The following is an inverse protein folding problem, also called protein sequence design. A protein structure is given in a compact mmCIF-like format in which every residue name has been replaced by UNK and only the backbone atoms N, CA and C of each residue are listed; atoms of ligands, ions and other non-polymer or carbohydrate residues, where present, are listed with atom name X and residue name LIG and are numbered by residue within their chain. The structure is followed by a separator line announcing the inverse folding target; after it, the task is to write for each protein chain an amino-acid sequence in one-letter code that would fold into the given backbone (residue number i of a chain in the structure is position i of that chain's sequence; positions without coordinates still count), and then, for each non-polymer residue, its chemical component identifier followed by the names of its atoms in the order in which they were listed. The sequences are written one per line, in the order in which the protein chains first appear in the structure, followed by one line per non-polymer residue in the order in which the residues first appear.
data_IF_728533804926
#
_entry.id   IF_728533804926
#
_cell.length_a   1.000
_cell.length_b   1.000
_cell.length_c   1.000
_cell.angle_alpha   90.00
_cell.angle_beta   90.00
_cell.angle_gamma   90.00
#
_symmetry.space_group_name_H-M   'P 1'
#
loop_
_entity.id
_entity.type
_entity.pdbx_description
1 polymer ?
#
# COMPACT_ATOMS: atom_id res chain seq x y z
N UNK A 1 9.26 -15.10 -12.43
CA UNK A 1 9.27 -13.76 -13.36
C UNK A 1 8.22 -13.34 -13.48
N UNK A 2 8.35 -11.98 -13.58
CA UNK A 2 6.87 -11.32 -12.86
C UNK A 2 5.94 -11.15 -14.59
N UNK A 3 5.07 -11.68 -14.66
CA UNK A 3 4.15 -11.75 -15.72
C UNK A 3 3.50 -10.07 -15.71
N UNK A 4 3.05 -9.76 -17.16
CA UNK A 4 2.42 -8.43 -17.50
C UNK A 4 1.30 -7.83 -16.27
N UNK A 5 0.43 -8.26 -15.88
CA UNK A 5 0.08 -8.44 -14.76
C UNK A 5 0.37 -7.72 -14.02
N UNK A 6 1.33 -8.42 -13.22
CA UNK A 6 1.77 -8.25 -11.98
C UNK A 6 2.98 -7.18 -11.74
N UNK A 7 3.46 -6.45 -13.31
CA UNK A 7 4.01 -5.64 -13.59
C UNK A 7 3.01 -4.13 -13.37
N UNK A 8 2.17 -4.28 -13.98
CA UNK A 8 0.97 -3.34 -14.09
C UNK A 8 0.50 -3.52 -12.61
N UNK A 9 0.21 -4.26 -11.68
CA UNK A 9 -0.47 -4.33 -10.37
C UNK A 9 0.74 -3.55 -9.52
N UNK A 10 1.50 -3.55 -9.40
CA UNK A 10 2.69 -3.21 -8.78
C UNK A 10 2.85 -1.97 -9.08
N UNK A 11 2.58 -1.42 -10.28
CA UNK A 11 3.02 0.15 -10.92
C UNK A 11 1.42 0.67 -10.19
N UNK A 12 0.34 0.34 -10.42
CA UNK A 12 -0.93 0.61 -9.60
C UNK A 12 -0.78 1.02 -8.44
N UNK A 13 -0.03 -0.16 -7.74
CA UNK A 13 -0.24 -0.27 -6.11
C UNK A 13 0.82 0.91 -5.63
N UNK A 14 1.70 1.63 -6.08
CA UNK A 14 2.60 2.52 -6.42
C UNK A 14 2.02 3.48 -6.26
N UNK A 15 1.28 3.68 -7.17
CA UNK A 15 0.11 5.14 -7.32
C UNK A 15 -0.80 5.43 -6.11
N UNK A 16 -1.28 4.28 -5.62
CA UNK A 16 -2.47 4.05 -4.61
C UNK A 16 -1.84 4.65 -3.34
N UNK A 17 -0.83 3.82 -2.93
CA UNK A 17 0.39 4.30 -1.99
C UNK A 17 0.48 5.57 -1.58
N UNK A 18 0.74 6.16 -2.59
CA UNK A 18 1.38 7.74 -2.74
C UNK A 18 -0.25 8.51 -2.47
N UNK A 19 -1.04 8.12 -3.04
CA UNK A 19 -2.12 8.92 -2.81
C UNK A 19 -2.90 8.41 -1.49
N UNK A 20 -2.39 7.71 -0.43
CA UNK A 20 -3.02 7.22 0.76
C UNK A 20 -2.10 8.18 1.71
N UNK A 21 -0.35 8.58 1.03
CA UNK A 21 0.41 9.49 2.16
C UNK A 21 0.69 10.83 1.76
N UNK A 22 -0.15 11.34 0.24
CA UNK A 22 -0.63 12.72 -0.08
C UNK A 22 -2.13 12.97 1.43
N UNK A 23 -3.41 12.02 1.59
CA UNK A 23 -4.31 11.86 1.99
C UNK A 23 -3.94 12.13 3.36
N UNK A 24 -3.01 11.71 4.00
CA UNK A 24 -1.91 12.11 5.48
C UNK A 24 -1.27 12.94 5.79
N UNK A 25 -0.92 13.77 5.03
CA UNK A 25 0.20 14.52 4.62
C UNK A 25 -0.76 15.86 5.08
N UNK A 26 -2.20 15.65 3.70
CA UNK A 26 -3.20 16.39 3.72
C UNK A 26 -3.75 16.83 5.32
N UNK A 27 -3.74 15.72 6.00
CA UNK A 27 -4.41 15.53 7.19
C UNK A 27 -3.19 15.76 8.53
N UNK A 28 -2.29 16.72 8.13
CA UNK A 28 -1.58 16.84 9.06
C UNK A 28 -0.41 16.58 9.71
N UNK A 29 0.00 14.98 9.41
CA UNK A 29 0.84 14.03 9.68
C UNK A 29 1.44 13.65 9.21
N UNK A 30 2.90 13.72 9.80
CA UNK A 30 4.33 13.11 9.62
C UNK A 30 4.36 11.61 9.28
N UNK A 31 5.56 11.45 8.41
CA UNK A 31 6.36 10.17 8.32
C UNK A 31 6.06 9.12 9.04
N UNK A 32 6.73 9.41 10.64
CA UNK A 32 6.29 8.33 11.58
C UNK A 32 4.54 7.68 11.27
N UNK A 33 3.61 7.82 10.63
CA UNK A 33 2.35 7.59 10.22
C UNK A 33 1.99 6.85 9.12
N UNK A 34 2.58 6.91 8.14
CA UNK A 34 3.09 6.20 6.76
C UNK A 34 4.14 5.78 6.89
N UNK A 35 5.23 5.42 7.30
CA UNK A 35 6.76 5.12 7.27
C UNK A 35 6.66 3.78 6.43
N UNK A 36 5.49 3.02 7.03
CA UNK A 36 5.02 1.58 6.28
C UNK A 36 5.11 1.44 4.83
N UNK A 37 3.76 2.51 4.91
CA UNK A 37 3.62 2.88 3.20
C UNK A 37 4.86 3.23 2.41
N UNK A 38 5.73 4.09 2.89
CA UNK A 38 6.99 4.85 1.87
C UNK A 38 7.94 2.96 2.41
N UNK A 39 8.11 2.21 3.39
CA UNK A 39 8.55 1.13 2.78
C UNK A 39 7.92 0.16 1.90
N UNK A 40 6.81 0.05 1.89
CA UNK A 40 6.34 -0.85 0.55
C UNK A 40 6.54 -0.33 -0.52
N UNK A 41 6.56 0.94 -0.92
CA UNK A 41 6.85 1.40 -2.05
C UNK A 41 8.76 1.21 -2.66
N UNK A 42 8.84 1.53 -1.76
CA UNK A 42 10.22 1.23 -1.70
C UNK A 42 10.55 -0.02 -2.11
N UNK A 43 9.62 -1.42 -1.64
CA UNK A 43 10.23 -2.60 -2.22
C UNK A 43 9.66 -3.01 -3.45
N UNK A 44 8.17 -1.88 -3.90
CA UNK A 44 7.67 -2.46 -5.16
C UNK A 44 8.36 -1.70 -5.78
N UNK A 45 9.24 -0.69 -5.96
CA UNK A 45 10.25 0.08 -6.46
C UNK A 45 11.56 -0.51 -6.89
N UNK A 46 12.07 -1.25 -6.24
CA UNK A 46 13.30 -1.85 -6.16
C UNK A 46 12.99 -3.38 -6.80
N UNK A 47 12.07 -3.71 -6.74
CA UNK A 47 11.23 -5.04 -7.74
C UNK A 47 11.91 -6.38 -6.46
N UNK A 48 12.48 -6.07 -5.22
CA UNK A 48 12.48 -6.69 -4.09
C UNK A 48 11.94 -8.29 -3.61
N UNK A 49 11.96 -9.31 -4.18
CA UNK A 49 11.05 -10.43 -4.60
C UNK A 49 11.24 -10.81 -2.95
N UNK A 50 12.09 -10.56 -2.35
CA UNK A 50 11.96 -11.15 -0.70
C UNK A 50 11.25 -9.98 0.47
N UNK A 51 11.04 -9.09 -0.31
CA UNK A 51 10.13 -7.64 0.18
C UNK A 51 8.99 -7.90 0.18
N UNK A 52 8.09 -8.46 -1.20
CA UNK A 52 7.12 -8.52 -2.07
C UNK A 52 5.95 -9.25 -0.34
N UNK A 53 6.42 -10.71 0.28
CA UNK A 53 5.45 -11.04 0.89
C UNK A 53 5.42 -10.11 2.53
N UNK A 54 6.13 -9.18 2.33
CA UNK A 54 5.38 -8.35 3.73
C UNK A 54 4.94 -6.97 3.58
N UNK A 55 4.70 -7.01 1.97
CA UNK A 55 3.79 -5.71 1.50
C UNK A 55 1.97 -5.58 2.46
N UNK A 56 1.60 -6.79 2.24
CA UNK A 56 0.63 -6.72 2.88
C UNK A 56 0.48 -6.57 4.26
N UNK A 57 1.62 -6.65 5.38
CA UNK A 57 1.74 -6.67 6.82
C UNK A 57 2.37 -5.14 6.97
N UNK A 58 3.01 -4.42 6.10
CA UNK A 58 3.20 -3.18 6.21
C UNK A 58 1.81 -1.96 5.76
N UNK A 59 1.64 -2.55 5.11
CA UNK A 59 0.39 -1.20 4.80
C UNK A 59 -0.66 -2.02 5.38
N UNK A 60 -1.18 -2.85 6.26
CA UNK A 60 -2.37 -3.07 7.27
C UNK A 60 -1.76 -2.51 8.32
N UNK A 61 -0.62 -2.34 8.88
CA UNK A 61 0.09 -1.29 9.87
C UNK A 61 -0.54 0.02 10.01
N UNK A 62 -0.08 0.58 9.21
CA UNK A 62 -0.50 1.78 8.72
C UNK A 62 -1.92 2.21 8.42
N UNK A 63 -2.84 1.36 7.66
CA UNK A 63 -3.88 1.41 7.76
C UNK A 63 -4.69 1.26 8.73
N UNK A 64 -4.84 0.29 9.90
CA UNK A 64 -4.89 0.04 11.14
C UNK A 64 -4.77 1.34 12.01
N UNK A 65 -3.10 2.23 11.68
CA UNK A 65 -2.99 3.31 12.56
C UNK A 65 -4.19 4.32 11.69
N UNK A 66 -4.41 4.43 11.04
CA UNK A 66 -5.47 5.30 9.88
C UNK A 66 -6.85 4.86 10.58
N UNK A 67 -7.26 3.80 10.37
CA UNK A 67 -8.40 3.58 11.14
C UNK A 67 -8.76 4.53 12.51
N UNK A 68 -7.95 3.82 13.86
CA UNK A 68 -7.62 4.30 14.97
C UNK A 68 -7.83 5.91 15.00
N UNK A 69 -7.59 7.05 13.86
CA UNK A 69 -7.32 8.33 14.21
C UNK A 69 -8.40 8.64 13.60
N UNK A 70 -9.26 7.70 13.24
CA UNK A 70 -11.10 8.35 12.06
C UNK A 70 -10.28 8.75 11.10
N UNK A 71 -9.36 8.29 9.83
CA UNK A 71 -8.83 8.64 8.90
C UNK A 71 -9.58 7.68 7.52
N UNK A 72 -10.70 7.32 7.60
CA UNK A 72 -11.75 6.92 6.59
C UNK A 72 -12.68 7.76 6.27
N UNK A 73 -13.78 7.26 5.18
CA UNK A 73 -14.56 7.91 4.35
C UNK A 73 -14.77 8.74 2.76
N UNK A 74 -15.11 8.77 2.06
CA UNK A 74 -14.77 9.70 0.73
C UNK A 74 -13.84 8.50 0.11
N UNK A 75 -13.17 9.79 -0.71
CA UNK A 75 -12.43 8.72 -1.31
C UNK A 75 -11.24 7.68 -1.26
N UNK A 76 -10.98 8.08 -0.01
CA UNK A 76 -9.90 7.18 0.63
C UNK A 76 -10.01 6.14 0.92
N UNK A 77 -11.50 5.75 1.13
CA UNK A 77 -12.14 4.51 1.71
C UNK A 77 -12.28 3.65 -0.33
N UNK A 78 -12.47 4.28 -1.19
CA UNK A 78 -12.18 3.76 -2.86
C UNK A 78 -10.76 3.38 -3.08
N UNK A 79 -9.87 4.20 -2.81
CA UNK A 79 -8.50 4.03 -2.42
C UNK A 79 -7.99 2.69 -1.61
N UNK A 80 -8.08 2.79 -0.45
CA UNK A 80 -7.87 1.80 0.31
C UNK A 80 -8.37 0.35 0.12
N UNK A 81 -9.71 0.38 -0.74
CA UNK A 81 -10.67 -0.64 -1.10
C UNK A 81 -9.44 -1.27 -1.98
N UNK A 82 -9.11 -0.35 -3.58
CA UNK A 82 -8.71 -0.55 -4.14
C UNK A 82 -7.50 -1.30 -4.52
N UNK A 83 -6.53 -0.94 -2.98
CA UNK A 83 -5.29 -1.94 -2.38
C UNK A 83 -5.42 -3.13 -2.00
N UNK A 84 -6.45 -3.21 -1.10
CA UNK A 84 -6.90 -4.68 -1.01
C UNK A 84 -7.12 -5.05 -2.23
N UNK A 85 -7.90 -4.61 -3.06
CA UNK A 85 -8.19 -5.51 -4.36
C UNK A 85 -7.06 -6.11 -4.80
N UNK A 86 -6.07 -5.32 -5.75
CA UNK A 86 -4.81 -5.99 -5.85
C UNK A 86 -3.94 -6.62 -4.70
N UNK A 87 -4.03 -6.77 -3.60
CA UNK A 87 -2.94 -7.52 -2.75
C UNK A 87 -4.15 -8.44 -2.94
N UNK A 88 -5.08 -8.91 -2.64
CA UNK A 88 -5.80 -10.18 -2.40
C UNK A 88 -5.61 -11.10 -3.91
N UNK A 89 -5.81 -10.36 -5.16
CA UNK A 89 -5.47 -11.04 -6.64
C UNK A 89 -4.28 -11.40 -6.87
N UNK A 90 -3.31 -10.49 -6.54
CA UNK A 90 -2.22 -11.01 -7.15
C UNK A 90 -0.73 -11.92 -6.14
N UNK A 91 -0.65 -12.87 -6.31
CA UNK A 91 0.04 -13.65 -5.63
C UNK A 91 1.27 -13.54 -5.39
N UNK A 92 1.78 -12.39 -5.70
CA UNK A 92 2.73 -11.74 -5.25
C UNK A 92 2.98 -11.45 -4.12
N UNK A 93 1.96 -10.73 -3.25
CA UNK A 93 2.10 -10.40 -2.09
C UNK A 93 1.25 -11.54 -1.11
N UNK A 94 0.80 -12.24 -1.50
CA UNK A 94 0.12 -13.84 -0.43
C UNK A 94 0.36 -14.46 -0.31
N UNK A 95 1.61 -14.75 -1.58
CA UNK A 95 2.54 -16.23 -1.37
C UNK A 95 3.12 -17.17 0.17
N UNK A 96 2.62 -17.91 1.03
CA UNK A 96 3.01 -18.66 1.85
C UNK A 96 4.53 -19.64 0.80
#
# INVERSE_FOLDING_TARGET
MLNNEDVTDTEKLIILLEKVISFQIDAGYTEPFYKSLIRSINILKSKDAQGFHNIMKYINDDFRMMADRGLYGGEIDVVTNEIYSILRRNKLFYNK
#
